data_IF_358964790830
#
_entry.id   IF_358964790830
#
_cell.length_a   1.000
_cell.length_b   1.000
_cell.length_c   1.000
_cell.angle_alpha   90.00
_cell.angle_beta   90.00
_cell.angle_gamma   90.00
#
_symmetry.space_group_name_H-M   'P 1'
#
loop_
_entity.id
_entity.type
_entity.pdbx_description
1 polymer ?
#
# COMPACT_ATOMS: atom_id res chain seq x y z
N UNK A 1 31.08 33.84 -45.61
CA UNK A 1 30.12 33.15 -46.02
C UNK A 1 29.27 32.81 -44.90
N UNK A 2 28.96 34.23 -44.06
CA UNK A 2 29.00 33.45 -42.52
C UNK A 2 27.76 34.16 -42.01
N UNK A 3 26.49 33.58 -41.51
CA UNK A 3 25.80 34.09 -40.66
C UNK A 3 24.79 33.26 -40.85
N UNK A 4 24.92 32.34 -39.27
CA UNK A 4 23.85 31.76 -38.44
C UNK A 4 22.78 32.58 -38.12
N UNK A 5 21.44 33.02 -38.42
CA UNK A 5 19.92 33.49 -38.72
C UNK A 5 19.40 32.40 -39.23
N UNK A 6 18.32 31.80 -38.45
CA UNK A 6 17.98 31.90 -37.34
C UNK A 6 17.36 30.46 -37.09
N UNK A 7 17.71 29.72 -35.75
CA UNK A 7 17.11 28.62 -35.18
C UNK A 7 15.56 29.06 -35.37
N UNK A 8 14.78 28.32 -36.45
CA UNK A 8 13.46 28.11 -36.63
C UNK A 8 12.80 27.44 -35.41
N UNK A 9 11.66 28.28 -34.75
CA UNK A 9 11.10 27.93 -33.56
C UNK A 9 10.42 26.51 -33.63
N UNK A 10 11.16 25.77 -33.09
CA UNK A 10 10.38 24.46 -32.84
C UNK A 10 9.45 24.58 -31.71
N UNK A 11 9.48 25.39 -30.92
CA UNK A 11 8.58 25.39 -29.93
C UNK A 11 7.93 26.65 -29.79
N UNK A 12 6.50 26.30 -29.56
CA UNK A 12 5.29 27.13 -30.02
C UNK A 12 5.59 28.50 -28.66
N UNK A 13 6.28 28.76 -28.57
CA UNK A 13 6.98 29.49 -27.18
C UNK A 13 6.81 31.41 -27.66
N UNK A 14 6.83 31.37 -29.13
CA UNK A 14 6.29 32.83 -29.82
C UNK A 14 7.30 33.99 -29.06
N UNK A 15 8.42 34.37 -29.05
CA UNK A 15 9.31 35.02 -28.37
C UNK A 15 8.79 36.90 -28.59
N UNK A 16 8.21 36.83 -29.79
CA UNK A 16 7.94 38.17 -29.91
C UNK A 16 8.57 38.76 -30.46
N UNK A 17 9.75 38.87 -30.83
CA UNK A 17 10.96 39.51 -31.04
C UNK A 17 11.56 39.49 -32.28
N UNK A 18 11.07 38.81 -32.91
CA UNK A 18 10.83 38.83 -34.67
C UNK A 18 9.76 38.21 -35.70
N UNK A 19 8.88 38.77 -36.01
CA UNK A 19 7.51 38.42 -36.88
C UNK A 19 7.99 39.25 -38.31
N UNK A 20 7.06 38.15 -39.32
CA UNK A 20 7.14 38.02 -40.83
C UNK A 20 6.12 39.28 -41.00
N UNK A 21 6.60 40.72 -41.80
CA UNK A 21 6.02 41.95 -42.12
C UNK A 21 5.64 41.45 -43.88
N UNK A 22 5.94 40.11 -44.14
CA UNK A 22 4.89 40.18 -45.81
C UNK A 22 3.79 39.16 -45.56
N UNK A 23 2.94 39.73 -46.06
CA UNK A 23 1.62 38.66 -46.81
C UNK A 23 2.04 37.02 -46.54
N UNK A 24 2.84 37.02 -47.41
CA UNK A 24 3.24 35.29 -47.43
C UNK A 24 3.84 35.21 -46.12
N UNK A 25 4.86 35.73 -45.68
CA UNK A 25 5.43 35.25 -44.15
C UNK A 25 4.41 35.34 -43.49
N UNK A 26 3.45 35.72 -43.31
CA UNK A 26 2.34 35.61 -42.02
C UNK A 26 1.37 33.90 -42.34
N UNK A 27 1.62 33.51 -43.66
CA UNK A 27 0.83 32.61 -43.97
C UNK A 27 1.38 31.21 -43.59
N UNK A 28 3.05 31.48 -44.17
CA UNK A 28 4.12 30.65 -43.60
C UNK A 28 4.04 30.33 -41.85
N UNK A 29 3.78 31.19 -41.26
CA UNK A 29 4.28 31.39 -40.07
C UNK A 29 3.09 30.31 -39.03
N UNK A 30 1.89 30.52 -39.92
CA UNK A 30 0.83 29.92 -39.25
C UNK A 30 0.56 28.48 -39.55
N UNK A 31 0.94 28.07 -41.02
CA UNK A 31 1.75 26.32 -41.24
C UNK A 31 2.25 25.93 -40.57
N UNK A 32 3.76 26.56 -40.55
CA UNK A 32 4.42 26.11 -39.47
C UNK A 32 4.09 25.95 -37.74
N UNK A 33 3.58 26.75 -37.47
CA UNK A 33 2.76 26.86 -35.91
C UNK A 33 1.56 25.66 -36.04
N UNK A 34 0.96 24.93 -37.14
CA UNK A 34 0.24 24.03 -36.89
C UNK A 34 0.61 22.47 -36.81
N UNK A 35 1.56 22.57 -38.01
CA UNK A 35 2.95 21.50 -37.71
C UNK A 35 3.44 21.57 -36.47
N UNK A 36 3.79 22.31 -35.52
CA UNK A 36 4.46 22.20 -34.45
C UNK A 36 3.36 21.23 -33.87
N UNK A 37 2.48 22.36 -33.73
CA UNK A 37 1.10 21.54 -32.80
C UNK A 37 0.59 19.64 -33.11
N UNK A 38 0.43 19.89 -34.49
CA UNK A 38 0.68 18.25 -34.83
C UNK A 38 1.62 17.65 -34.47
N UNK A 39 2.38 17.52 -34.59
CA UNK A 39 4.25 17.12 -34.00
C UNK A 39 3.77 16.69 -32.33
N UNK A 40 3.71 17.86 -31.66
CA UNK A 40 3.16 17.54 -30.35
C UNK A 40 2.41 16.39 -29.60
N UNK A 41 0.94 16.67 -30.64
CA UNK A 41 -0.33 16.11 -30.22
C UNK A 41 0.45 14.39 -30.86
N UNK A 42 1.08 13.91 -31.49
CA UNK A 42 1.08 12.78 -32.49
C UNK A 42 1.95 12.25 -31.40
N UNK A 43 2.98 12.80 -30.75
CA UNK A 43 4.10 12.39 -29.28
C UNK A 43 3.37 11.93 -28.32
N UNK A 44 2.14 12.47 -27.74
CA UNK A 44 1.69 12.66 -26.83
C UNK A 44 0.97 11.28 -27.02
N UNK A 45 0.19 10.94 -28.34
CA UNK A 45 -0.69 10.01 -28.85
C UNK A 45 -0.27 8.69 -28.27
N UNK A 46 1.15 8.50 -29.31
CA UNK A 46 2.19 7.50 -29.10
C UNK A 46 2.18 7.37 -27.36
N UNK A 47 2.91 8.01 -26.48
CA UNK A 47 3.23 8.06 -24.88
C UNK A 47 1.94 7.54 -24.37
N UNK A 48 0.78 7.68 -24.80
CA UNK A 48 -0.71 7.46 -24.60
C UNK A 48 -0.53 5.99 -24.44
N UNK A 49 -0.18 5.86 -25.70
CA UNK A 49 -0.83 4.53 -26.09
C UNK A 49 0.61 3.36 -25.83
N UNK A 50 1.88 3.68 -25.51
CA UNK A 50 2.90 3.21 -24.89
C UNK A 50 2.44 3.18 -22.99
N UNK A 51 1.83 3.81 -22.44
CA UNK A 51 1.15 4.07 -21.09
C UNK A 51 -0.20 3.33 -21.07
N UNK A 52 -0.76 2.79 -21.91
CA UNK A 52 -1.89 2.17 -21.97
C UNK A 52 -1.71 0.66 -22.12
N UNK A 53 -0.78 0.22 -23.19
CA UNK A 53 -0.15 -0.66 -23.71
C UNK A 53 0.79 -1.36 -22.88
N UNK A 54 0.87 -1.30 -21.25
CA UNK A 54 1.89 -2.10 -20.70
C UNK A 54 1.24 -2.69 -19.15
N UNK A 55 -0.42 -3.23 -19.42
CA UNK A 55 -1.21 -3.89 -18.47
C UNK A 55 -0.11 -4.93 -17.86
N UNK A 56 0.76 -5.53 -18.75
CA UNK A 56 1.89 -6.04 -17.92
C UNK A 56 2.79 -5.59 -17.10
N UNK A 57 2.92 -4.65 -17.32
CA UNK A 57 3.53 -3.94 -15.81
C UNK A 57 3.07 -3.66 -15.18
N UNK A 58 1.75 -2.84 -15.21
CA UNK A 58 1.14 -3.00 -14.20
C UNK A 58 0.33 -4.07 -13.30
N UNK A 59 0.53 -5.13 -14.03
CA UNK A 59 -0.10 -6.51 -13.55
C UNK A 59 1.25 -6.78 -12.58
N UNK A 60 2.31 -6.90 -13.05
CA UNK A 60 3.61 -7.00 -12.14
C UNK A 60 3.87 -6.07 -11.47
N UNK A 61 3.47 -5.23 -11.34
CA UNK A 61 3.51 -4.04 -10.18
C UNK A 61 2.77 -4.22 -9.19
N UNK A 62 1.47 -4.71 -9.29
CA UNK A 62 0.64 -4.71 -8.22
C UNK A 62 0.86 -6.39 -8.04
N UNK A 63 1.23 -7.50 -8.89
CA UNK A 63 1.68 -8.94 -8.01
C UNK A 63 2.89 -8.71 -7.17
N UNK A 64 3.75 -7.96 -7.45
CA UNK A 64 4.94 -7.09 -6.12
C UNK A 64 4.49 -6.80 -5.28
N UNK A 65 3.32 -5.55 -5.18
CA UNK A 65 3.15 -5.44 -4.21
C UNK A 65 2.31 -6.27 -3.55
N UNK A 66 1.37 -7.27 -3.99
CA UNK A 66 0.44 -8.00 -3.38
C UNK A 66 1.54 -9.03 -2.52
N UNK A 67 2.61 -9.53 -3.22
CA UNK A 67 4.03 -10.50 -2.46
C UNK A 67 4.80 -9.63 -1.79
N UNK A 68 4.85 -8.65 -1.39
CA UNK A 68 5.23 -7.94 -0.58
C UNK A 68 4.10 -7.77 0.47
N UNK A 69 3.29 -7.61 0.85
CA UNK A 69 2.29 -7.20 1.55
C UNK A 69 2.19 -8.84 2.27
N UNK A 70 2.45 -9.61 1.30
CA UNK A 70 2.01 -11.27 1.47
C UNK A 70 3.32 -11.18 2.35
N UNK A 71 4.37 -11.26 2.19
CA UNK A 71 5.70 -11.44 2.90
C UNK A 71 5.70 -11.22 4.10
N UNK A 72 5.70 -9.17 4.35
CA UNK A 72 5.23 -8.76 5.54
C UNK A 72 3.93 -9.39 6.42
N UNK A 73 3.29 -10.19 6.10
CA UNK A 73 2.48 -10.56 7.07
C UNK A 73 2.68 -12.08 7.49
N UNK A 74 3.07 -13.14 6.77
CA UNK A 74 3.99 -13.78 7.29
C UNK A 74 4.94 -13.93 8.34
N UNK A 75 5.39 -12.80 7.98
CA UNK A 75 6.83 -12.56 9.10
C UNK A 75 6.59 -11.95 10.58
N UNK A 76 5.43 -11.24 10.43
CA UNK A 76 4.77 -10.78 11.72
C UNK A 76 4.04 -11.70 12.26
N UNK A 77 3.21 -12.85 11.59
CA UNK A 77 2.65 -13.86 12.02
C UNK A 77 3.75 -15.04 12.51
N UNK A 78 5.21 -15.14 12.43
CA UNK A 78 5.50 -16.53 12.50
C UNK A 78 6.62 -15.43 13.93
N UNK A 79 6.39 -13.90 13.67
CA UNK A 79 7.12 -13.65 15.05
C UNK A 79 5.58 -13.33 15.79
N UNK A 80 4.62 -13.47 16.25
CA UNK A 80 3.60 -13.61 17.12
C UNK A 80 3.96 -15.17 17.01
N UNK A 81 3.81 -16.33 16.81
CA UNK A 81 4.13 -17.22 17.04
C UNK A 81 5.22 -17.92 17.74
N UNK A 82 6.19 -17.06 17.64
CA UNK A 82 7.49 -17.14 18.15
C UNK A 82 7.54 -16.13 19.56
N UNK A 83 6.87 -15.00 20.15
CA UNK A 83 6.32 -14.62 20.73
C UNK A 83 6.02 -15.22 21.82
N UNK A 84 4.46 -15.66 21.26
CA UNK A 84 3.43 -16.55 22.18
C UNK A 84 4.20 -18.15 22.90
N UNK A 85 4.83 -18.42 21.70
CA UNK A 85 5.53 -19.47 22.53
C UNK A 85 6.37 -19.33 23.61
N UNK A 86 7.42 -18.20 23.41
CA UNK A 86 8.39 -17.65 24.50
C UNK A 86 7.65 -17.34 25.67
N UNK A 87 6.73 -16.36 25.80
CA UNK A 87 5.51 -16.06 26.71
C UNK A 87 4.89 -17.50 27.18
N UNK A 88 4.44 -18.57 27.17
CA UNK A 88 4.14 -19.77 27.25
C UNK A 88 5.98 -21.04 28.15
N UNK A 89 6.59 -20.49 27.61
CA UNK A 89 7.49 -20.90 28.47
C UNK A 89 8.28 -20.41 29.36
N UNK A 90 8.42 -19.18 29.52
CA UNK A 90 8.56 -18.21 30.75
C UNK A 90 7.33 -18.43 31.59
N UNK A 91 6.29 -18.48 30.98
CA UNK A 91 5.05 -19.01 32.11
C UNK A 91 5.34 -20.28 33.00
N UNK A 92 5.76 -21.22 31.85
CA UNK A 92 6.21 -23.30 32.71
C UNK A 92 7.22 -22.50 33.87
N UNK A 93 7.98 -21.93 33.61
CA UNK A 93 9.57 -21.41 34.46
C UNK A 93 8.70 -21.09 35.61
N UNK A 94 7.76 -20.65 35.87
CA UNK A 94 7.62 -19.48 36.98
C UNK A 94 7.91 -18.57 36.82
N UNK A 95 8.08 -17.48 35.98
CA UNK A 95 8.77 -16.63 35.90
C UNK A 95 7.59 -15.58 34.86
N UNK A 96 6.14 -15.59 35.42
CA UNK A 96 4.77 -15.29 34.86
C UNK A 96 5.06 -13.85 34.67
N UNK A 97 5.84 -13.09 36.23
CA UNK A 97 6.17 -12.23 36.91
C UNK A 97 7.01 -11.02 36.38
N UNK A 98 7.45 -11.61 35.66
CA UNK A 98 9.44 -11.05 35.58
C UNK A 98 9.20 -9.81 34.60
N UNK A 99 9.89 -9.07 34.34
CA UNK A 99 10.39 -8.15 33.03
C UNK A 99 10.48 -8.60 31.78
N UNK A 100 11.03 -10.00 31.89
CA UNK A 100 11.12 -10.17 30.52
C UNK A 100 10.02 -10.84 29.65
N UNK A 101 9.03 -11.51 30.32
CA UNK A 101 7.54 -11.86 30.22
C UNK A 101 6.91 -10.47 29.63
N UNK A 102 7.01 -9.42 30.10
CA UNK A 102 6.12 -8.64 29.67
C UNK A 102 7.08 -7.72 28.42
N UNK A 103 7.98 -7.60 28.55
CA UNK A 103 8.48 -7.69 27.17
C UNK A 103 8.15 -8.33 25.93
N UNK A 104 8.11 -9.43 26.16
CA UNK A 104 7.67 -10.42 24.91
C UNK A 104 6.27 -10.43 24.74
N UNK A 105 5.63 -10.02 25.85
CA UNK A 105 3.74 -9.73 25.85
C UNK A 105 3.63 -8.70 24.71
N UNK A 106 4.48 -7.40 25.28
CA UNK A 106 4.39 -6.38 24.07
C UNK A 106 4.71 -6.39 23.15
N UNK A 107 5.75 -7.15 22.45
CA UNK A 107 6.28 -7.97 21.48
C UNK A 107 4.77 -8.91 20.51
N UNK A 108 4.40 -9.67 21.56
CA UNK A 108 3.05 -10.14 21.03
C UNK A 108 2.17 -9.11 20.21
N UNK A 109 1.74 -8.09 21.76
CA UNK A 109 0.55 -7.20 20.73
C UNK A 109 0.60 -6.50 19.59
N UNK A 110 1.86 -5.75 19.40
CA UNK A 110 2.70 -5.15 18.80
C UNK A 110 2.67 -6.24 16.92
N UNK A 111 3.12 -7.37 17.13
CA UNK A 111 2.61 -8.33 15.84
C UNK A 111 0.99 -8.31 15.76
N UNK A 112 0.30 -8.93 16.58
CA UNK A 112 -1.72 -8.77 16.89
C UNK A 112 -1.88 -7.58 16.01
N UNK A 113 -1.01 -5.92 16.80
CA UNK A 113 -1.52 -4.87 15.60
C UNK A 113 -1.23 -4.53 13.98
N UNK A 114 0.32 -5.17 13.87
CA UNK A 114 0.75 -5.22 12.64
C UNK A 114 -0.11 -5.94 11.93
N UNK A 115 -0.42 -7.03 12.36
CA UNK A 115 -1.85 -8.34 11.51
C UNK A 115 -2.37 -7.56 11.30
N UNK A 116 -3.24 -6.76 11.89
CA UNK A 116 -4.29 -5.87 11.67
C UNK A 116 -4.38 -5.42 10.98
N UNK A 117 -3.29 -4.47 11.27
CA UNK A 117 -3.21 -3.20 10.29
C UNK A 117 -3.15 -3.84 8.65
N UNK A 118 -2.11 -4.36 8.47
CA UNK A 118 -1.93 -5.36 7.28
C UNK A 118 -3.61 -5.54 6.54
N UNK A 119 -3.97 -6.01 7.48
CA UNK A 119 -5.11 -6.44 6.89
C UNK A 119 -6.03 -5.69 6.83
N UNK A 120 -6.75 -4.58 7.45
CA UNK A 120 -7.26 -3.46 7.06
C UNK A 120 -6.92 -2.75 5.80
N UNK A 121 -5.53 -2.80 5.60
CA UNK A 121 -4.97 -2.34 3.93
C UNK A 121 -5.48 -2.92 3.51
N UNK A 122 -5.49 -4.36 3.49
CA UNK A 122 -5.76 -5.62 2.39
C UNK A 122 -7.09 -5.30 1.94
N UNK A 123 -7.85 -4.80 3.23
CA UNK A 123 -9.83 -4.95 3.03
C UNK A 123 -9.92 -3.46 1.79
N UNK A 124 -9.02 -1.98 2.29
CA UNK A 124 -9.28 -1.59 1.66
C UNK A 124 -9.35 -1.14 0.25
N UNK A 125 -8.03 -1.66 -0.32
CA UNK A 125 -7.40 -2.19 -1.96
C UNK A 125 -8.64 -3.05 -2.44
N UNK A 126 -9.29 -4.07 -1.57
CA UNK A 126 -10.12 -4.63 -2.42
C UNK A 126 -11.37 -4.07 -2.38
N UNK A 127 -12.01 -3.53 -1.71
CA UNK A 127 -13.32 -2.52 -1.58
C UNK A 127 -13.41 -0.79 -2.41
N UNK A 128 -11.68 -0.82 -3.28
CA UNK A 128 -11.40 0.39 -3.74
C UNK A 128 -11.95 -0.14 -5.25
N UNK A 129 -10.82 -1.41 -5.37
CA UNK A 129 -11.35 -2.28 -6.55
C UNK A 129 -12.56 -2.24 -7.02
N UNK A 130 -13.48 -2.71 -6.11
CA UNK A 130 -14.78 -2.93 -6.35
C UNK A 130 -15.61 -2.32 -6.64
N UNK A 131 -15.25 -0.93 -6.09
CA UNK A 131 -16.02 0.54 -6.65
C UNK A 131 -15.55 0.90 -7.71
N UNK A 132 -14.31 0.40 -8.26
CA UNK A 132 -13.89 0.82 -9.59
C UNK A 132 -14.37 0.01 -11.18
N UNK A 133 -14.49 -1.50 -10.36
CA UNK A 133 -15.04 -2.44 -11.42
C UNK A 133 -16.49 -2.56 -11.32
N UNK A 134 -17.33 -1.73 -11.26
CA UNK A 134 -18.81 -2.05 -11.48
C UNK A 134 -18.87 -1.66 -12.75
N UNK A 135 -17.89 -1.15 -13.82
CA UNK A 135 -17.66 -1.10 -15.13
C UNK A 135 -17.56 -2.37 -15.72
N UNK A 136 -16.87 -3.50 -15.48
CA UNK A 136 -16.52 -4.97 -16.14
C UNK A 136 -16.92 -6.16 -15.34
N UNK A 137 -18.22 -6.86 -15.50
CA UNK A 137 -19.12 -7.78 -14.89
C UNK A 137 -17.71 -8.94 -15.73
N UNK A 138 -16.58 -9.39 -14.70
CA UNK A 138 -16.29 -10.87 -14.89
C UNK A 138 -15.06 -11.01 -14.78
N UNK A 139 -14.74 -10.59 -13.16
CA UNK A 139 -13.65 -11.73 -13.04
C UNK A 139 -14.02 -12.03 -11.07
N UNK A 140 -13.46 -12.94 -10.45
CA UNK A 140 -13.96 -13.65 -9.45
C UNK A 140 -15.04 -13.67 -8.84
N UNK A 141 -15.17 -15.10 -9.21
CA UNK A 141 -16.58 -15.31 -8.16
C UNK A 141 -16.70 -14.82 -7.14
N UNK A 142 -17.68 -14.19 -6.10
CA UNK A 142 -18.29 -13.23 -4.78
C UNK A 142 -18.09 -14.93 -3.82
N UNK A 143 -18.48 -16.04 -4.54
CA UNK A 143 -18.52 -17.66 -3.23
C UNK A 143 -17.07 -16.90 -2.62
N UNK A 144 -16.64 -17.11 -3.89
CA UNK A 144 -14.41 -17.30 -3.08
C UNK A 144 -14.09 -16.44 -2.46
N UNK A 145 -14.87 -14.99 -2.33
CA UNK A 145 -14.39 -13.95 -1.40
C UNK A 145 -14.84 -14.18 -0.36
N UNK A 146 -16.42 -14.31 -0.62
CA UNK A 146 -17.28 -14.53 0.77
C UNK A 146 -16.57 -15.73 1.61
N UNK A 147 -16.22 -16.73 1.08
CA UNK A 147 -15.16 -17.80 1.23
C UNK A 147 -14.18 -17.09 2.02
N UNK A 148 -13.31 -16.77 1.60
CA UNK A 148 -12.19 -16.18 2.32
C UNK A 148 -12.27 -15.41 3.39
N UNK A 149 -13.44 -14.11 3.16
CA UNK A 149 -13.70 -13.17 4.07
C UNK A 149 -14.29 -13.79 5.73
N UNK A 150 -14.89 -15.40 5.06
CA UNK A 150 -16.01 -15.96 6.74
C UNK A 150 -14.76 -16.72 7.13
N UNK A 151 -13.59 -17.24 6.54
CA UNK A 151 -12.68 -17.70 7.28
C UNK A 151 -11.66 -16.89 8.05
N UNK A 152 -11.64 -15.50 7.01
CA UNK A 152 -10.55 -14.64 8.19
C UNK A 152 -11.47 -13.58 9.07
N UNK A 153 -12.45 -13.79 9.12
CA UNK A 153 -13.71 -13.03 9.85
C UNK A 153 -13.31 -14.49 11.35
N UNK A 154 -13.59 -15.75 11.39
CA UNK A 154 -12.91 -16.75 12.42
C UNK A 154 -11.85 -16.30 12.95
N UNK A 155 -10.55 -16.16 11.97
CA UNK A 155 -9.24 -15.92 12.61
C UNK A 155 -9.59 -15.00 13.58
N UNK A 156 -10.00 -13.16 13.38
CA UNK A 156 -10.52 -12.71 13.96
C UNK A 156 -11.29 -12.85 15.18
N UNK A 157 -12.18 -13.51 15.32
CA UNK A 157 -12.83 -13.84 16.15
C UNK A 157 -11.65 -14.98 17.25
N UNK A 158 -10.97 -15.44 16.65
CA UNK A 158 -10.11 -16.04 17.79
C UNK A 158 -8.75 -15.25 18.25
N UNK A 159 -8.21 -14.28 17.53
CA UNK A 159 -7.11 -13.42 18.01
C UNK A 159 -7.90 -12.63 19.22
N UNK A 160 -9.35 -12.25 18.96
CA UNK A 160 -9.83 -11.42 19.55
C UNK A 160 -9.84 -12.12 21.24
N UNK A 161 -10.34 -13.22 20.99
CA UNK A 161 -10.68 -13.79 22.08
C UNK A 161 -8.88 -14.34 22.43
N UNK A 162 -7.95 -14.45 22.03
CA UNK A 162 -6.98 -15.06 22.42
C UNK A 162 -6.19 -13.54 23.15
N UNK A 163 -6.75 -12.57 22.57
CA UNK A 163 -6.17 -10.83 23.17
C UNK A 163 -7.22 -11.02 24.29
N UNK A 164 -8.19 -10.98 24.55
CA UNK A 164 -9.42 -10.94 25.61
C UNK A 164 -8.74 -11.97 26.68
N UNK A 165 -8.42 -13.05 26.53
CA UNK A 165 -7.79 -13.59 27.33
C UNK A 165 -6.31 -13.97 27.82
N UNK A 166 -5.37 -12.79 26.77
CA UNK A 166 -4.36 -12.58 27.85
C UNK A 166 -4.48 -10.93 28.58
N UNK A 167 -5.02 -10.59 27.98
CA UNK A 167 -5.74 -9.15 28.88
C UNK A 167 -6.38 -9.37 30.39
N UNK A 168 -7.06 -10.33 30.26
CA UNK A 168 -7.86 -10.98 31.40
C UNK A 168 -6.84 -11.44 32.99
N UNK A 169 -5.83 -12.33 31.81
CA UNK A 169 -4.69 -12.58 32.65
C UNK A 169 -3.36 -11.72 33.00
N UNK A 170 -3.68 -10.58 32.25
CA UNK A 170 -2.80 -9.68 32.77
C UNK A 170 -3.63 -8.88 34.36
N UNK A 171 -5.07 -8.50 33.92
CA UNK A 171 -5.54 -7.57 35.23
C UNK A 171 -5.18 -8.40 36.19
N UNK A 172 -5.64 -10.34 36.32
CA UNK A 172 -5.63 -10.58 37.71
C UNK A 172 -4.09 -11.00 38.10
N UNK A 173 -3.49 -10.25 37.42
CA UNK A 173 -1.91 -10.17 37.93
C UNK A 173 -1.10 -8.99 38.55
N UNK A 174 -2.17 -8.16 38.00
CA UNK A 174 -1.93 -6.97 38.59
C UNK A 174 -2.37 -6.40 40.16
N UNK A 175 -3.96 -7.13 40.36
CA UNK A 175 -4.39 -7.46 41.20
C UNK A 175 -3.57 -8.02 42.42
N UNK A 176 -3.15 -8.77 42.22
CA UNK A 176 -2.30 -10.29 42.99
C UNK A 176 -0.85 -8.96 43.62
N UNK A 177 -0.50 -8.49 42.34
CA UNK A 177 0.92 -7.60 43.29
C UNK A 177 0.44 -6.87 44.16
N UNK A 178 -0.68 -5.82 43.67
CA UNK A 178 -1.15 -4.63 44.90
C UNK A 178 -1.36 -5.26 45.88
N UNK A 179 -2.22 -6.36 46.09
CA UNK A 179 -2.30 -7.32 47.59
C UNK A 179 -1.22 -7.74 48.45
N UNK A 180 -0.39 -8.24 47.55
CA UNK A 180 0.86 -8.63 48.52
C UNK A 180 2.04 -7.72 48.19
N UNK A 181 1.85 -6.63 48.09
CA UNK A 181 2.35 -5.23 48.95
C UNK A 181 1.85 -4.92 49.74
N UNK A 182 0.66 -4.73 49.76
CA UNK A 182 -0.39 -4.50 51.07
C UNK A 182 -0.29 -5.38 52.40
N UNK A 183 -0.37 -6.83 51.89
CA UNK A 183 -0.31 -7.85 53.10
C UNK A 183 1.91 -7.75 53.56
N UNK A 184 2.59 -6.79 53.29
CA UNK A 184 3.81 -7.12 53.29
C UNK A 184 4.25 -5.89 54.22
N UNK A 185 3.08 -5.07 54.60
CA UNK A 185 2.95 -3.46 55.26
C UNK A 185 2.47 -3.88 56.59
#
# INVERSE_FOLDING_TARGET
>A
MESASKTVSENVVGYGDVYPNTDGGRIVSGIVGLWGIISIALVIAIIQQYLQMNGAQQYVFEYNTLLEMNRERKYYIGNLIKFTVKAWYLRLNGNDKGQEYRQVQRKVHLAIDKIRNLRRQQLQDIVEDENTDKSNEQQMNPQIVEGIQNRLNQLDTKLDRLTQLMYDQMNINTQQNILSITERL
#
